data_IF_488610693238
#
_entry.id   IF_488610693238
#
_cell.length_a   1.000
_cell.length_b   1.000
_cell.length_c   1.000
_cell.angle_alpha   90.00
_cell.angle_beta   90.00
_cell.angle_gamma   90.00
#
_symmetry.space_group_name_H-M   'P 1'
#
loop_
_entity.id
_entity.type
_entity.pdbx_description
1 polymer ?
#
# COMPACT_ATOMS: atom_id res chain seq x y z
N UNK A 1 41.28 13.35 -36.05
CA UNK A 1 40.78 12.45 -34.49
C UNK A 1 39.46 13.10 -34.43
N UNK A 2 38.17 12.42 -34.51
CA UNK A 2 36.66 12.72 -34.38
C UNK A 2 36.51 13.12 -32.71
N UNK A 3 35.50 13.88 -32.67
CA UNK A 3 35.46 14.31 -31.20
C UNK A 3 34.72 13.90 -30.37
N UNK A 4 35.19 13.03 -29.00
CA UNK A 4 34.33 12.21 -28.54
C UNK A 4 33.21 13.09 -27.55
N UNK A 5 32.99 14.39 -27.72
CA UNK A 5 31.61 14.86 -27.16
C UNK A 5 31.10 14.58 -27.63
N UNK A 6 30.31 14.20 -28.81
CA UNK A 6 29.05 14.27 -29.60
C UNK A 6 28.91 12.76 -29.72
N UNK A 7 29.55 11.80 -29.00
CA UNK A 7 29.31 10.39 -28.93
C UNK A 7 28.50 10.59 -27.65
N UNK A 8 28.83 11.08 -26.55
CA UNK A 8 28.38 11.07 -25.30
C UNK A 8 26.70 11.27 -25.19
N UNK A 9 26.37 12.56 -25.92
CA UNK A 9 25.52 13.63 -25.55
C UNK A 9 24.36 12.51 -26.61
N UNK A 10 24.50 11.61 -27.89
CA UNK A 10 23.96 11.12 -28.65
C UNK A 10 23.33 9.81 -27.64
N UNK A 11 24.64 9.11 -26.65
CA UNK A 11 24.47 8.20 -25.65
C UNK A 11 23.07 8.10 -24.84
N UNK A 12 22.91 9.61 -24.15
CA UNK A 12 22.77 10.18 -23.33
C UNK A 12 20.73 10.84 -23.90
N UNK A 13 20.85 10.96 -25.06
CA UNK A 13 19.45 11.23 -26.15
C UNK A 13 18.69 10.15 -26.16
N UNK A 14 19.62 8.80 -26.76
CA UNK A 14 18.42 7.71 -26.74
C UNK A 14 18.58 6.84 -25.67
N UNK A 15 18.79 7.20 -24.15
CA UNK A 15 18.13 6.22 -23.02
C UNK A 15 17.32 6.76 -22.38
N UNK A 16 16.17 7.79 -23.13
CA UNK A 16 15.39 8.34 -22.58
C UNK A 16 13.85 8.20 -22.51
N UNK A 17 13.94 7.12 -23.53
CA UNK A 17 12.26 6.32 -24.23
C UNK A 17 12.18 5.06 -23.87
N UNK A 18 12.96 4.70 -22.56
CA UNK A 18 11.71 3.28 -22.04
C UNK A 18 11.18 3.15 -21.13
N UNK A 19 10.90 4.32 -20.27
CA UNK A 19 9.96 4.55 -19.06
C UNK A 19 8.81 4.62 -19.53
N UNK A 20 8.09 3.47 -19.65
CA UNK A 20 6.31 4.26 -19.67
C UNK A 20 5.95 4.00 -17.96
N UNK A 21 6.23 5.53 -17.63
CA UNK A 21 5.76 5.89 -15.99
C UNK A 21 4.07 6.18 -16.93
N UNK A 22 3.56 4.81 -16.53
CA UNK A 22 1.87 4.82 -16.36
C UNK A 22 0.93 4.91 -14.83
N UNK A 23 0.90 6.63 -14.54
CA UNK A 23 0.24 6.59 -12.98
C UNK A 23 -1.47 6.78 -13.52
N UNK A 24 -2.18 5.77 -12.77
CA UNK A 24 -3.08 5.20 -12.92
C UNK A 24 -4.23 6.03 -11.75
N UNK A 25 -4.82 7.11 -11.42
CA UNK A 25 -5.56 7.25 -10.84
C UNK A 25 -6.68 6.22 -11.00
N UNK A 26 -7.10 5.07 -9.80
CA UNK A 26 -8.49 4.77 -9.20
C UNK A 26 -9.20 5.00 -8.13
N UNK A 27 -10.77 5.33 -8.57
CA UNK A 27 -11.47 5.90 -7.62
C UNK A 27 -11.01 7.40 -6.53
N UNK A 28 -11.93 8.06 -6.43
CA UNK A 28 -12.17 9.52 -5.91
C UNK A 28 -11.30 9.22 -4.42
N UNK A 29 -10.29 8.23 -4.40
CA UNK A 29 -9.76 8.02 -3.20
C UNK A 29 -8.19 8.21 -3.72
N UNK A 30 -7.19 8.75 -3.08
CA UNK A 30 -5.82 8.75 -3.20
C UNK A 30 -5.13 7.85 -3.65
N UNK A 31 -5.54 6.51 -3.62
CA UNK A 31 -4.72 5.71 -4.49
C UNK A 31 -4.04 5.90 -5.47
N UNK A 32 -2.74 5.48 -5.78
CA UNK A 32 -2.12 5.81 -6.81
C UNK A 32 -0.79 4.39 -6.69
N UNK A 33 -1.07 3.29 -8.06
CA UNK A 33 0.13 2.26 -8.35
C UNK A 33 0.72 3.34 -9.52
N UNK A 34 2.06 2.85 -9.34
CA UNK A 34 2.97 3.28 -10.41
C UNK A 34 4.09 1.28 -10.63
N UNK A 35 3.68 1.67 -11.96
CA UNK A 35 4.02 0.03 -12.91
C UNK A 35 5.75 0.47 -13.28
N UNK A 36 6.59 -1.03 -13.06
CA UNK A 36 7.71 -0.61 -13.55
C UNK A 36 7.19 -1.92 -14.47
N UNK A 37 6.85 -1.91 -15.54
CA UNK A 37 7.54 -3.30 -16.39
C UNK A 37 8.41 -3.38 -17.35
N UNK A 38 9.31 -4.59 -17.25
CA UNK A 38 10.35 -4.60 -18.38
C UNK A 38 9.22 -5.13 -19.43
N UNK A 39 9.78 -4.12 -20.68
CA UNK A 39 9.68 -3.91 -22.40
C UNK A 39 10.56 -4.76 -22.93
N UNK A 40 11.14 -6.33 -23.05
CA UNK A 40 11.34 -6.66 -23.85
C UNK A 40 10.92 -6.97 -25.29
N UNK A 41 11.29 -5.74 -26.42
CA UNK A 41 10.86 -6.47 -27.26
C UNK A 41 12.00 -6.31 -28.60
N UNK A 42 12.10 -7.01 -29.13
CA UNK A 42 13.32 -7.10 -30.44
C UNK A 42 11.97 -6.45 -31.77
N UNK A 43 12.24 -5.09 -31.87
CA UNK A 43 11.07 -4.50 -32.31
C UNK A 43 10.04 -3.64 -32.22
N UNK A 44 10.00 -2.32 -31.77
CA UNK A 44 8.83 -1.56 -31.78
C UNK A 44 7.49 -2.22 -32.04
N UNK A 45 6.82 -2.50 -31.02
CA UNK A 45 5.70 -2.17 -30.84
C UNK A 45 4.86 -2.71 -29.77
N UNK A 46 4.38 -2.62 -28.63
CA UNK A 46 3.69 -3.13 -27.89
C UNK A 46 2.29 -3.67 -28.53
N UNK A 47 2.36 -4.34 -29.04
CA UNK A 47 1.26 -5.04 -29.73
C UNK A 47 -0.01 -5.74 -28.90
N UNK A 48 -1.13 -5.45 -28.47
CA UNK A 48 -1.83 -6.31 -28.19
C UNK A 48 -1.52 -7.52 -29.32
N UNK A 49 -0.49 -8.40 -28.71
CA UNK A 49 -1.08 -9.93 -29.86
C UNK A 49 -1.70 -10.96 -29.18
N UNK A 50 -2.94 -10.50 -29.24
CA UNK A 50 -4.09 -11.99 -28.81
C UNK A 50 -3.10 -12.81 -30.11
N UNK A 51 -3.16 -14.05 -29.71
CA UNK A 51 -2.53 -15.13 -30.10
C UNK A 51 -1.07 -15.65 -30.01
N UNK A 52 0.27 -15.25 -29.02
CA UNK A 52 1.07 -16.34 -28.91
C UNK A 52 1.15 -16.54 -27.38
N UNK A 53 1.67 -17.53 -27.25
CA UNK A 53 2.44 -17.86 -25.90
C UNK A 53 3.28 -16.61 -25.25
N UNK A 54 3.12 -15.80 -25.06
CA UNK A 54 4.16 -14.76 -24.03
C UNK A 54 4.25 -14.98 -22.28
N UNK A 55 5.42 -15.77 -22.19
CA UNK A 55 5.73 -16.42 -20.95
C UNK A 55 5.23 -15.07 -19.70
N UNK A 56 4.19 -15.17 -18.95
CA UNK A 56 3.66 -13.80 -18.33
C UNK A 56 4.95 -13.71 -16.97
N UNK A 57 5.20 -12.46 -16.71
CA UNK A 57 5.98 -12.65 -15.88
C UNK A 57 5.70 -12.15 -14.55
N UNK A 58 6.57 -12.75 -13.46
CA UNK A 58 6.05 -12.94 -12.13
C UNK A 58 5.80 -11.24 -11.52
N UNK A 59 4.81 -10.76 -10.59
CA UNK A 59 4.85 -9.61 -10.14
C UNK A 59 5.01 -9.32 -9.36
N UNK A 60 6.05 -8.13 -8.64
CA UNK A 60 6.46 -7.98 -7.45
C UNK A 60 5.66 -6.56 -7.12
N UNK A 61 4.53 -6.30 -5.66
CA UNK A 61 4.62 -5.36 -5.21
C UNK A 61 5.09 -5.12 -4.13
N UNK A 62 5.32 -3.58 -4.35
CA UNK A 62 6.67 -3.36 -3.11
C UNK A 62 5.40 -2.52 -2.45
N UNK A 63 5.38 -2.60 -0.83
CA UNK A 63 4.53 -1.44 0.37
C UNK A 63 5.75 -0.90 0.79
N UNK A 64 5.84 0.64 0.59
CA UNK A 64 6.41 1.30 1.51
C UNK A 64 6.26 0.79 2.74
N UNK A 65 7.29 1.61 3.69
CA UNK A 65 7.07 1.67 4.91
C UNK A 65 8.35 3.24 5.65
N UNK A 66 8.82 2.44 6.23
CA UNK A 66 9.08 4.09 7.35
C UNK A 66 8.33 4.29 8.84
N UNK A 67 7.34 4.82 8.00
CA UNK A 67 6.10 5.06 8.86
C UNK A 67 4.40 5.25 8.37
N UNK A 68 3.84 5.13 9.16
CA UNK A 68 2.17 5.09 8.97
C UNK A 68 1.69 6.67 8.35
N UNK A 69 2.30 7.82 8.80
CA UNK A 69 1.69 8.75 8.33
C UNK A 69 2.34 9.66 7.01
N UNK A 70 4.17 9.50 6.93
CA UNK A 70 4.72 9.99 6.00
C UNK A 70 5.07 8.62 5.04
N UNK A 71 5.67 9.50 3.88
CA UNK A 71 6.25 8.59 2.97
C UNK A 71 5.73 7.91 1.84
N UNK A 72 5.62 7.60 0.16
CA UNK A 72 5.10 7.08 -0.71
C UNK A 72 5.35 6.03 -1.50
N UNK A 73 5.03 5.33 -2.28
CA UNK A 73 5.86 4.23 -3.46
C UNK A 73 6.71 4.99 -4.44
N UNK A 74 6.92 6.27 -4.68
CA UNK A 74 6.99 7.28 -5.54
C UNK A 74 8.82 7.60 -5.44
N UNK A 75 9.24 7.29 -4.04
CA UNK A 75 10.65 7.68 -4.47
C UNK A 75 11.53 6.36 -4.86
N UNK A 76 10.28 5.04 -4.79
CA UNK A 76 11.55 3.47 -4.76
C UNK A 76 11.49 3.88 -6.35
N UNK A 77 12.20 3.85 -6.99
CA UNK A 77 12.35 3.50 -8.24
C UNK A 77 12.63 2.04 -8.88
N UNK A 78 11.88 1.17 -8.88
CA UNK A 78 11.75 0.09 -9.49
C UNK A 78 12.61 -1.15 -11.37
N UNK A 79 13.16 0.44 -11.73
CA UNK A 79 13.46 0.85 -12.74
C UNK A 79 14.81 -0.73 -12.59
N UNK A 80 15.42 -0.80 -12.28
CA UNK A 80 16.93 -1.71 -12.41
C UNK A 80 16.42 -2.91 -11.99
N UNK A 81 15.52 -3.25 -10.69
CA UNK A 81 14.89 -4.56 -10.66
C UNK A 81 13.87 -4.89 -11.63
N UNK A 82 12.75 -4.52 -12.15
CA UNK A 82 12.29 -4.62 -13.00
C UNK A 82 12.92 -5.42 -14.35
N UNK A 83 14.15 -4.61 -14.80
CA UNK A 83 15.07 -4.90 -15.97
C UNK A 83 15.43 -6.00 -15.67
N UNK A 84 16.42 -6.13 -14.42
CA UNK A 84 17.66 -7.05 -14.17
C UNK A 84 16.58 -8.69 -13.82
N UNK A 85 15.64 -8.59 -12.92
CA UNK A 85 14.93 -9.66 -12.69
C UNK A 85 13.80 -10.61 -13.37
N UNK A 86 13.75 -9.49 -14.56
CA UNK A 86 12.84 -9.84 -16.06
C UNK A 86 11.33 -10.59 -14.67
N UNK A 87 10.87 -9.23 -13.78
CA UNK A 87 9.65 -9.04 -13.50
C UNK A 87 8.97 -7.85 -13.41
N UNK A 88 7.83 -7.56 -13.19
CA UNK A 88 6.82 -6.61 -13.33
C UNK A 88 6.51 -5.73 -11.80
N UNK A 89 7.57 -4.86 -11.43
CA UNK A 89 7.49 -4.18 -10.48
C UNK A 89 5.89 -3.10 -10.01
N UNK A 90 5.47 -3.00 -8.67
CA UNK A 90 4.25 -2.45 -8.48
C UNK A 90 4.34 -1.72 -7.23
N UNK A 91 4.69 -0.06 -6.85
CA UNK A 91 4.53 0.41 -6.27
C UNK A 91 3.31 1.02 -5.70
N UNK A 92 2.72 0.72 -4.35
CA UNK A 92 1.43 1.36 -4.47
C UNK A 92 1.78 2.63 -3.23
N UNK A 93 0.58 3.95 -3.14
CA UNK A 93 0.34 4.58 -2.63
C UNK A 93 -0.81 3.98 -1.90
N UNK A 94 -0.95 4.18 -0.75
CA UNK A 94 -2.30 3.98 0.14
C UNK A 94 -2.21 5.39 1.11
N UNK A 95 -3.35 5.01 1.62
CA UNK A 95 -3.66 6.29 2.51
C UNK A 95 -3.00 5.93 4.16
N UNK A 96 -2.63 7.31 4.98
CA UNK A 96 -1.18 7.35 5.60
C UNK A 96 -2.60 7.94 6.74
N UNK A 97 -1.65 8.11 8.15
CA UNK A 97 -2.13 8.74 9.31
C UNK A 97 -3.54 9.16 9.45
N UNK A 98 -4.33 9.77 9.71
CA UNK A 98 -5.47 10.19 10.04
C UNK A 98 -6.66 9.26 8.92
N UNK A 99 -6.16 9.86 7.88
CA UNK A 99 -7.12 9.32 6.57
C UNK A 99 -6.65 8.15 6.47
N UNK A 100 -5.63 6.98 7.18
CA UNK A 100 -5.34 5.67 6.40
C UNK A 100 -6.32 4.70 7.99
N UNK A 101 -5.76 5.13 9.00
CA UNK A 101 -6.31 4.64 10.32
C UNK A 101 -6.17 4.89 11.22
N UNK A 102 -7.32 6.30 11.44
CA UNK A 102 -8.11 6.67 12.22
C UNK A 102 -9.48 5.85 12.59
N UNK A 103 -9.53 5.11 13.87
CA UNK A 103 -10.26 3.86 14.61
C UNK A 103 -11.17 4.75 15.58
N UNK A 104 -11.98 5.02 15.04
CA UNK A 104 -12.93 5.84 16.01
C UNK A 104 -13.82 4.60 16.42
N UNK A 105 -14.14 3.51 16.66
CA UNK A 105 -14.69 2.04 17.29
C UNK A 105 -14.42 2.16 19.34
N UNK A 106 -16.02 2.52 19.62
CA UNK A 106 -15.82 2.36 20.77
C UNK A 106 -15.78 0.91 21.12
N UNK A 107 -16.56 0.15 20.63
CA UNK A 107 -16.60 -1.69 20.62
C UNK A 107 -15.62 -2.11 19.77
N UNK A 108 -14.59 -3.20 20.51
CA UNK A 108 -13.81 -3.59 19.60
C UNK A 108 -14.47 -5.15 19.10
N UNK A 109 -15.40 -5.22 19.74
CA UNK A 109 -16.78 -6.44 18.79
C UNK A 109 -17.30 -5.49 17.75
N UNK A 110 -17.73 -4.55 17.48
CA UNK A 110 -18.03 -4.17 16.40
C UNK A 110 -17.02 -4.13 15.43
N UNK A 111 -17.64 -5.08 14.39
CA UNK A 111 -17.21 -4.86 12.96
C UNK A 111 -16.97 -3.22 12.18
N UNK A 112 -16.31 -2.60 12.55
CA UNK A 112 -16.15 -0.68 11.43
C UNK A 112 -15.12 -1.46 11.17
N UNK A 113 -15.16 -0.79 9.73
CA UNK A 113 -13.72 -0.86 9.30
C UNK A 113 -13.13 0.81 8.95
N UNK A 114 -11.65 0.45 9.61
CA UNK A 114 -10.76 1.41 10.17
C UNK A 114 -9.13 1.77 9.50
N UNK A 115 -9.24 0.31 9.35
CA UNK A 115 -8.08 0.07 8.56
C UNK A 115 -7.78 0.48 6.79
N UNK A 116 -8.49 1.42 7.01
CA UNK A 116 -8.65 2.13 5.23
C UNK A 116 -7.15 1.98 4.34
N UNK A 117 -6.03 2.40 5.14
CA UNK A 117 -4.81 1.79 4.29
C UNK A 117 -4.81 0.60 4.05
N UNK A 118 -5.32 -0.48 4.73
CA UNK A 118 -4.69 -1.69 4.78
C UNK A 118 -5.72 -2.21 3.47
N UNK A 119 -7.02 -1.21 3.21
CA UNK A 119 -7.65 -1.63 2.48
C UNK A 119 -7.76 -1.14 1.40
N UNK A 120 -6.70 -0.01 1.13
CA UNK A 120 -6.51 0.26 -0.29
C UNK A 120 -4.99 -0.37 -1.23
N UNK A 121 -4.53 -0.96 0.05
CA UNK A 121 -3.45 -2.32 -0.77
C UNK A 121 -4.23 -3.47 -0.95
N UNK A 122 -5.81 -3.95 -0.19
CA UNK A 122 -6.23 -5.20 -0.31
C UNK A 122 -6.85 -4.96 -2.01
N UNK A 123 -7.13 -3.69 -2.20
CA UNK A 123 -8.27 -2.56 -3.46
C UNK A 123 -7.07 -3.00 -4.67
N UNK A 124 -5.77 -2.64 -4.38
CA UNK A 124 -4.39 -2.41 -5.56
C UNK A 124 -4.18 -3.76 -5.83
N UNK A 125 -4.06 -5.26 -4.90
CA UNK A 125 -3.88 -6.42 -5.24
C UNK A 125 -5.30 -6.60 -5.99
N UNK A 126 -6.92 -6.33 -6.11
CA UNK A 126 -7.70 -6.67 -6.53
C UNK A 126 -7.77 -6.04 -8.14
N UNK A 127 -6.96 -4.76 -8.01
CA UNK A 127 -7.07 -4.78 -9.21
C UNK A 127 -5.67 -5.49 -10.48
N UNK A 128 -4.77 -5.81 -9.63
CA UNK A 128 -3.78 -6.54 -10.23
C UNK A 128 -4.19 -7.59 -10.54
N UNK A 129 -5.17 -8.28 -9.82
CA UNK A 129 -5.72 -9.78 -10.63
C UNK A 129 -6.40 -9.92 -11.65
N UNK A 130 -7.19 -8.23 -11.89
CA UNK A 130 -7.59 -8.03 -13.07
C UNK A 130 -6.89 -7.88 -14.51
N UNK A 131 -5.53 -6.67 -13.59
CA UNK A 131 -5.25 -5.89 -14.85
C UNK A 131 -3.59 -6.48 -15.03
N UNK A 132 -3.32 -6.74 -14.39
CA UNK A 132 -1.73 -6.95 -14.74
C UNK A 132 -1.37 -7.97 -15.51
N UNK A 133 -1.85 -8.89 -15.97
CA UNK A 133 -2.02 -9.27 -18.05
C UNK A 133 -1.70 -8.51 -18.58
N UNK A 134 -2.48 -7.62 -18.71
CA UNK A 134 -2.10 -6.23 -20.10
C UNK A 134 -0.84 -5.88 -19.92
N UNK A 135 0.26 -5.68 -18.62
CA UNK A 135 1.66 -5.33 -18.55
C UNK A 135 2.33 -6.17 -18.88
N UNK A 136 1.87 -7.21 -19.49
CA UNK A 136 2.74 -8.57 -19.14
C UNK A 136 3.01 -9.31 -17.67
N UNK A 137 2.39 -9.10 -16.75
CA UNK A 137 2.40 -9.78 -15.25
C UNK A 137 1.61 -11.29 -15.40
N UNK A 138 1.82 -12.27 -14.35
CA UNK A 138 0.93 -13.25 -14.42
C UNK A 138 -0.04 -12.92 -13.06
N UNK A 139 -0.98 -12.93 -12.60
CA UNK A 139 -1.78 -12.47 -11.67
C UNK A 139 -1.62 -13.52 -10.95
N UNK A 140 -1.46 -14.73 -11.49
CA UNK A 140 -1.10 -16.28 -10.65
C UNK A 140 0.07 -16.04 -9.78
N UNK A 141 1.74 -15.55 -10.27
CA UNK A 141 2.37 -15.04 -9.43
C UNK A 141 2.58 -13.66 -8.91
N UNK A 142 1.58 -13.21 -8.13
CA UNK A 142 2.01 -11.86 -7.29
C UNK A 142 2.91 -12.58 -5.92
N UNK A 143 4.19 -11.30 -5.90
CA UNK A 143 4.82 -11.78 -4.60
C UNK A 143 4.65 -10.42 -3.75
N UNK A 144 3.97 -9.81 -2.60
CA UNK A 144 4.54 -8.43 -1.86
C UNK A 144 5.23 -8.72 -1.33
N UNK A 145 6.18 -6.95 -1.30
CA UNK A 145 7.67 -7.10 -0.64
C UNK A 145 7.29 -5.64 0.20
N UNK A 146 7.87 -5.82 1.40
CA UNK A 146 7.36 -4.74 2.48
C UNK A 146 8.92 -3.94 3.29
N UNK A 147 8.85 -3.09 3.51
CA UNK A 147 10.23 -2.63 4.63
C UNK A 147 9.69 -1.71 5.26
N UNK A 148 9.78 -2.28 6.78
CA UNK A 148 9.91 -1.92 7.68
C UNK A 148 8.49 -2.10 8.53
N UNK A 149 7.88 -0.41 8.38
CA UNK A 149 6.18 -0.44 8.43
C UNK A 149 5.38 -1.33 7.20
N UNK A 150 5.59 -1.41 6.39
CA UNK A 150 5.44 -1.68 5.09
C UNK A 150 5.50 -3.04 5.09
N UNK A 151 6.92 -3.90 6.15
CA UNK A 151 7.05 -5.32 6.27
C UNK A 151 5.58 -5.58 7.04
N UNK A 152 5.06 -4.90 8.29
CA UNK A 152 4.33 -5.02 9.04
C UNK A 152 2.83 -5.21 8.30
N UNK A 153 2.82 -4.41 7.28
CA UNK A 153 1.22 -4.28 6.39
C UNK A 153 1.11 -5.79 5.51
N UNK A 154 2.06 -6.00 5.26
CA UNK A 154 2.32 -7.61 4.48
C UNK A 154 2.04 -8.50 5.49
N UNK A 155 2.81 -8.40 6.61
CA UNK A 155 2.65 -9.78 7.72
C UNK A 155 1.07 -9.76 7.89
N UNK A 156 0.33 -8.43 8.60
CA UNK A 156 -0.94 -8.39 8.98
C UNK A 156 -1.93 -8.63 7.58
N UNK A 157 -1.35 -8.63 6.15
CA UNK A 157 -1.93 -9.04 5.06
C UNK A 157 -2.21 -10.69 4.99
N UNK A 158 -0.86 -11.35 5.25
CA UNK A 158 -1.05 -13.01 5.05
C UNK A 158 -1.73 -13.09 6.63
N UNK A 159 -1.58 -12.75 7.46
CA UNK A 159 -2.90 -13.44 8.85
C UNK A 159 -3.83 -13.03 8.74
N UNK A 160 -4.46 -12.26 7.27
CA UNK A 160 -6.07 -11.69 7.63
C UNK A 160 -6.69 -12.76 6.98
N UNK A 161 -8.12 -12.80 7.37
CA UNK A 161 -8.67 -13.71 6.80
C UNK A 161 -9.80 -12.66 5.74
N UNK A 162 -9.36 -11.78 5.49
CA UNK A 162 -10.06 -11.03 4.79
C UNK A 162 -9.27 -11.33 2.99
N UNK A 163 -7.98 -11.63 3.34
CA UNK A 163 -7.11 -12.16 2.22
C UNK A 163 -6.99 -13.88 1.75
N UNK A 164 -8.20 -14.27 1.15
CA UNK A 164 -8.20 -15.66 1.46
C UNK A 164 -6.39 -16.48 0.74
N UNK A 165 -6.15 -17.22 0.87
CA UNK A 165 -5.28 -17.57 0.38
C UNK A 165 -4.49 -18.06 -0.93
N UNK A 166 -3.80 -17.54 -1.47
CA UNK A 166 -3.27 -17.66 -3.02
C UNK A 166 -4.44 -17.15 -3.66
N UNK A 167 -5.34 -16.00 -3.03
CA UNK A 167 -6.44 -15.44 -4.15
C UNK A 167 -5.46 -13.96 -4.35
N UNK A 168 -4.87 -13.48 -3.88
CA UNK A 168 -4.52 -12.04 -4.40
C UNK A 168 -2.89 -12.17 -4.39
N UNK A 169 -2.29 -12.82 -3.62
CA UNK A 169 -0.79 -13.09 -4.17
C UNK A 169 -0.29 -14.21 -2.73
N UNK A 170 0.92 -14.90 -3.25
CA UNK A 170 1.18 -16.28 -3.35
C UNK A 170 2.18 -16.24 -2.47
N UNK A 171 3.32 -15.06 -2.14
CA UNK A 171 4.65 -15.19 -1.47
C UNK A 171 4.43 -13.88 -1.09
N UNK A 172 5.49 -13.62 -0.38
CA UNK A 172 5.49 -12.57 0.90
C UNK A 172 6.81 -12.19 0.93
N UNK A 173 7.78 -10.96 0.95
CA UNK A 173 8.93 -10.73 1.40
C UNK A 173 9.28 -9.89 2.80
N UNK A 174 9.43 -10.06 3.77
CA UNK A 174 9.14 -8.87 4.91
C UNK A 174 10.95 -8.55 4.98
N UNK A 175 11.20 -7.07 5.17
CA UNK A 175 12.24 -6.40 5.24
C UNK A 175 12.32 -5.66 6.61
N UNK A 176 12.99 -5.99 7.48
CA UNK A 176 13.30 -5.01 8.62
C UNK A 176 11.99 -4.79 9.56
N UNK A 177 10.59 -5.27 9.43
CA UNK A 177 9.22 -5.36 10.42
C UNK A 177 8.66 -6.48 10.42
N UNK A 178 7.65 -6.41 11.18
CA UNK A 178 7.13 -6.97 11.58
C UNK A 178 5.63 -7.04 12.33
N UNK A 179 4.08 -7.75 12.07
CA UNK A 179 3.24 -7.69 12.62
C UNK A 179 3.22 -7.73 14.09
N UNK A 180 4.40 -8.24 14.71
CA UNK A 180 4.63 -8.54 16.32
C UNK A 180 5.71 -7.59 16.92
N UNK A 181 6.23 -6.34 16.26
CA UNK A 181 7.47 -5.37 16.38
C UNK A 181 6.28 -4.25 17.37
N UNK A 182 6.71 -3.58 18.10
CA UNK A 182 6.30 -2.39 19.14
C UNK A 182 5.75 -1.42 17.54
N UNK A 183 4.71 -0.78 17.87
CA UNK A 183 4.52 0.14 16.97
C UNK A 183 3.85 -0.21 15.35
N UNK A 184 3.67 -1.72 15.50
CA UNK A 184 3.02 -2.13 14.20
C UNK A 184 1.98 -2.49 14.48
N UNK A 185 0.72 -2.22 15.62
CA UNK A 185 -0.73 -2.12 16.28
C UNK A 185 -0.63 -1.18 17.16
N UNK A 186 -1.64 -0.25 16.73
CA UNK A 186 -1.87 1.14 17.51
C UNK A 186 -2.62 0.33 18.57
N UNK A 187 -2.05 0.83 19.84
CA UNK A 187 -2.28 0.10 21.59
C UNK A 187 -4.21 0.79 21.54
N UNK A 188 -4.03 2.11 21.81
CA UNK A 188 -4.55 3.33 22.16
C UNK A 188 -5.63 3.82 21.27
N UNK A 189 -6.62 3.26 19.77
CA UNK A 189 -6.75 3.84 18.34
C UNK A 189 -8.14 4.75 19.04
N UNK A 190 -8.61 4.75 19.87
CA UNK A 190 -10.11 5.19 20.44
C UNK A 190 -9.56 6.56 21.02
N UNK A 191 -8.45 6.57 22.20
CA UNK A 191 -8.18 7.76 22.81
C UNK A 191 -7.45 8.70 21.65
N UNK A 192 -6.99 8.17 20.82
CA UNK A 192 -5.96 9.50 19.59
C UNK A 192 -7.58 9.79 18.81
N UNK A 193 -8.03 8.89 18.44
CA UNK A 193 -9.62 9.32 18.05
C UNK A 193 -10.15 10.82 18.39
N UNK A 194 -10.40 10.56 20.08
CA UNK A 194 -10.57 11.59 20.78
C UNK A 194 -10.19 12.56 20.87
N UNK A 195 -8.95 12.61 21.06
CA UNK A 195 -7.63 13.63 20.76
C UNK A 195 -8.32 14.60 19.50
N UNK A 196 -8.43 13.85 18.37
CA UNK A 196 -8.47 14.84 17.25
C UNK A 196 -9.87 15.32 17.12
N UNK A 197 -11.16 14.40 18.21
CA UNK A 197 -12.21 14.75 17.95
C UNK A 197 -12.38 16.11 18.67
N UNK A 198 -11.62 16.76 20.15
CA UNK A 198 -11.26 17.75 21.15
C UNK A 198 -11.01 18.63 20.45
N UNK A 199 -9.86 18.16 19.50
CA UNK A 199 -9.17 19.63 18.85
C UNK A 199 -9.69 20.19 17.89
N UNK A 200 -10.36 19.63 17.14
CA UNK A 200 -11.68 20.18 15.84
C UNK A 200 -12.90 20.40 16.32
N UNK A 201 -13.03 20.38 18.14
CA UNK A 201 -14.38 20.42 18.42
C UNK A 201 -15.99 19.36 18.16
N UNK A 202 -15.56 18.32 17.95
CA UNK A 202 -16.26 17.38 17.50
C UNK A 202 -16.63 16.51 19.28
N UNK A 203 -17.60 16.52 18.96
CA UNK A 203 -18.39 15.48 20.35
C UNK A 203 -17.29 13.94 20.75
N UNK A 204 -16.89 13.85 21.60
CA UNK A 204 -16.79 12.55 21.88
C UNK A 204 -17.59 11.21 22.47
N UNK A 205 -18.90 11.93 22.94
CA UNK A 205 -20.20 10.98 23.39
C UNK A 205 -21.26 10.66 22.17
N UNK A 206 -20.51 11.46 20.89
CA UNK A 206 -21.14 10.92 19.73
C UNK A 206 -20.48 9.24 19.24
N UNK A 207 -21.36 8.40 19.48
CA UNK A 207 -21.04 6.83 18.53
C UNK A 207 -20.59 6.76 17.18
N UNK A 208 -19.32 5.87 17.20
CA UNK A 208 -18.55 5.69 16.04
C UNK A 208 -18.74 6.60 14.56
N UNK A 209 -20.04 6.13 14.31
CA UNK A 209 -20.97 6.60 12.85
C UNK A 209 -20.80 8.35 13.08
N UNK A 210 -21.15 8.32 14.13
CA UNK A 210 -21.66 10.14 14.16
C UNK A 210 -20.37 10.76 14.59
N UNK A 211 -19.51 10.51 15.24
CA UNK A 211 -18.49 11.37 14.88
C UNK A 211 -17.21 11.30 14.16
N UNK A 212 -17.00 10.00 13.29
CA UNK A 212 -16.77 10.10 11.93
C UNK A 212 -17.53 11.18 11.20
N UNK A 213 -18.74 10.98 11.09
CA UNK A 213 -19.75 12.07 10.32
C UNK A 213 -18.75 13.68 10.64
N UNK A 214 -18.77 13.88 11.82
CA UNK A 214 -18.02 15.71 12.10
C UNK A 214 -17.14 15.72 11.67
N UNK A 215 -16.24 14.45 11.96
CA UNK A 215 -14.55 15.12 11.49
C UNK A 215 -14.51 14.84 10.03
N UNK A 216 -15.22 14.12 8.91
CA UNK A 216 -15.37 14.44 7.53
C UNK A 216 -15.93 16.06 7.16
N UNK A 217 -16.60 16.77 8.17
CA UNK A 217 -17.50 18.09 8.07
C UNK A 217 -15.99 19.37 7.98
N UNK A 218 -14.40 18.61 9.15
CA UNK A 218 -13.83 19.56 9.71
C UNK A 218 -12.70 19.29 8.23
N UNK A 219 -12.19 20.98 8.31
CA UNK A 219 -11.12 20.49 7.26
C UNK A 219 -9.82 20.09 7.66
N UNK A 220 -8.94 19.31 6.47
CA UNK A 220 -7.80 18.79 6.77
C UNK A 220 -7.05 19.20 7.41
N UNK A 221 -6.30 19.97 6.84
CA UNK A 221 -5.53 21.23 8.18
C UNK A 221 -5.66 20.79 9.19
N UNK A 222 -7.32 21.00 9.44
CA UNK A 222 -6.86 21.27 11.50
C UNK A 222 -6.68 20.07 12.00
N UNK A 223 -7.50 18.86 11.44
CA UNK A 223 -7.36 17.20 11.39
C UNK A 223 -5.62 16.91 11.87
N UNK A 224 -4.66 17.84 10.71
CA UNK A 224 -3.56 17.06 10.93
C UNK A 224 -2.30 18.17 11.99
N UNK A 225 -3.11 19.21 12.28
CA UNK A 225 -2.29 19.54 13.45
C UNK A 225 -2.31 19.14 15.08
N UNK A 226 -3.28 18.29 14.93
CA UNK A 226 -3.61 17.59 16.42
C UNK A 226 -2.34 17.42 17.09
N UNK A 227 -1.77 18.02 18.25
CA UNK A 227 -0.74 17.47 18.69
C UNK A 227 -0.89 16.32 19.61
N UNK A 228 -0.61 15.18 18.80
CA UNK A 228 -0.42 13.63 19.58
C UNK A 228 1.37 13.37 20.29
N UNK A 229 1.29 12.55 20.91
CA UNK A 229 2.60 12.35 21.72
C UNK A 229 2.18 10.61 21.97
N UNK A 230 2.49 10.03 20.94
CA UNK A 230 2.87 8.20 21.49
C UNK A 230 3.92 8.38 21.78
N UNK A 231 3.84 7.11 22.56
CA UNK A 231 4.79 6.50 23.49
C UNK A 231 6.03 6.11 22.09
N UNK A 232 7.11 6.22 22.92
CA UNK A 232 8.49 5.71 22.24
C UNK A 232 8.72 4.67 21.47
N UNK A 233 8.85 4.22 19.87
CA UNK A 233 8.84 3.37 18.88
C UNK A 233 7.39 3.01 18.73
N UNK A 234 6.87 3.88 19.17
CA UNK A 234 4.67 3.70 18.73
C UNK A 234 4.23 5.08 17.66
N UNK A 235 3.19 4.30 17.10
CA UNK A 235 2.46 5.58 15.72
C UNK A 235 0.88 6.20 16.86
N UNK A 236 0.56 6.94 16.79
CA UNK A 236 -0.57 7.68 16.68
C UNK A 236 -1.76 6.47 16.12
N UNK A 237 -1.11 7.04 14.74
CA UNK A 237 -2.14 6.24 13.52
C UNK A 237 -0.90 5.33 12.92
N UNK A 238 -1.60 4.10 12.81
CA UNK A 238 -1.30 2.79 12.66
C UNK A 238 -1.98 1.92 12.55
N UNK A 239 -2.12 0.67 11.89
CA UNK A 239 -3.28 -0.71 11.71
C UNK A 239 -3.50 -0.37 13.66
N UNK A 240 -5.03 -1.21 13.61
CA UNK A 240 -5.33 -1.54 14.57
C UNK A 240 -6.46 -2.32 14.61
N UNK A 241 -6.80 -3.42 15.19
CA UNK A 241 -7.48 -4.42 15.55
C UNK A 241 -9.00 -4.34 15.44
N UNK A 242 -9.51 -4.18 13.84
CA UNK A 242 -11.13 -3.97 13.79
C UNK A 242 -11.78 -5.09 13.86
N UNK A 243 -11.00 -6.37 13.82
CA UNK A 243 -12.01 -7.63 13.16
C UNK A 243 -12.46 -8.02 11.78
N UNK A 244 -11.62 -7.23 10.96
CA UNK A 244 -12.02 -7.06 9.46
C UNK A 244 -11.05 -7.55 8.89
N UNK A 245 -9.76 -6.61 8.73
CA UNK A 245 -8.69 -6.64 8.75
C UNK A 245 -7.66 -7.63 9.38
N UNK A 246 -7.20 -7.00 10.53
CA UNK A 246 -6.54 -7.96 11.57
C UNK A 246 -7.48 -8.04 12.49
N UNK A 247 -7.76 -9.29 12.35
CA UNK A 247 -8.97 -10.10 13.28
C UNK A 247 -8.25 -11.05 14.51
N UNK A 248 -8.60 -11.29 15.99
CA UNK A 248 -8.42 -11.75 16.78
C UNK A 248 -9.02 -12.80 16.86
N UNK A 249 -8.58 -14.01 15.79
CA UNK A 249 -9.53 -15.42 15.99
C UNK A 249 -9.50 -15.85 17.46
N UNK A 250 -10.13 -15.97 18.70
CA UNK A 250 -9.65 -16.64 19.60
C UNK A 250 -10.10 -17.94 19.61
N UNK A 251 -8.83 -18.61 18.82
CA UNK A 251 -8.91 -20.14 18.85
C UNK A 251 -9.46 -20.97 20.17
N UNK A 252 -11.09 -20.89 19.84
CA UNK A 252 -11.63 -21.81 21.22
C UNK A 252 -12.71 -21.70 20.72
N UNK A 253 -12.81 -23.25 19.61
CA UNK A 253 -13.83 -24.09 19.13
C UNK A 253 -12.81 -25.18 18.59
N UNK A 254 -12.61 -26.07 19.32
CA UNK A 254 -13.00 -27.46 19.50
C UNK A 254 -12.01 -28.47 18.50
N UNK A 255 -10.97 -29.08 19.44
CA UNK A 255 -11.28 -30.39 18.28
C UNK A 255 -12.06 -31.56 18.24
#
# INVERSE_FOLDING_TARGET
MPDQSQNDQNATRNRLSFHRLMSLKYFDSNLYLTIFAHCFLPNFLCTIVSGSTTRKSPVLVFIHGESYEWNSGNPYDASVLASYGGVVVVTVNYRLGILGFLNANSDPNMLSPSNYGLMDIIAALHWLQENAAAFGGDPGSVTLMGHGTGAACVQLLLMSPAVPEGLLFRRAVLMSGSALSPGSLVGDPLGYAHAVARHVNCSTELPGPYLLACLRERPLHALLTVPLDPPDFTWAFGPSVDGVVPCVQSKHSSL
#
